data_IF_876086549283
#
_entry.id   IF_876086549283
#
_cell.length_a   1.000
_cell.length_b   1.000
_cell.length_c   1.000
_cell.angle_alpha   90.00
_cell.angle_beta   90.00
_cell.angle_gamma   90.00
#
_symmetry.space_group_name_H-M   'P 1'
#
loop_
_entity.id
_entity.type
_entity.pdbx_description
1 polymer ?
#
# COMPACT_ATOMS: atom_id res chain seq x y z
N UNK A 1 -8.66 -12.49 -17.43
CA UNK A 1 -8.91 -13.41 -15.87
C UNK A 1 -9.65 -12.58 -14.73
N UNK A 2 -9.07 -11.54 -14.43
CA UNK A 2 -9.74 -10.91 -13.19
C UNK A 2 -11.14 -10.14 -13.11
N UNK A 3 -11.47 -9.54 -14.31
CA UNK A 3 -12.59 -9.21 -14.89
C UNK A 3 -13.96 -10.42 -14.55
N UNK A 4 -13.61 -11.46 -15.19
CA UNK A 4 -14.50 -12.47 -15.05
C UNK A 4 -14.93 -13.04 -13.40
N UNK A 5 -13.67 -13.07 -12.69
CA UNK A 5 -13.90 -13.26 -11.38
C UNK A 5 -14.26 -12.45 -10.50
N UNK A 6 -14.59 -10.83 -11.23
CA UNK A 6 -15.20 -9.70 -10.58
C UNK A 6 -16.69 -9.88 -11.00
N UNK A 7 -16.88 -10.43 -11.62
CA UNK A 7 -18.46 -10.13 -12.20
C UNK A 7 -19.25 -11.86 -11.59
N UNK A 8 -18.40 -12.34 -11.08
CA UNK A 8 -19.09 -13.75 -10.09
C UNK A 8 -19.28 -13.12 -8.38
N UNK A 9 -18.94 -11.73 -8.38
CA UNK A 9 -19.25 -11.54 -6.92
C UNK A 9 -18.02 -11.85 -5.77
N UNK A 10 -17.07 -12.25 -6.53
CA UNK A 10 -15.84 -11.72 -5.60
C UNK A 10 -15.37 -10.37 -6.05
N UNK A 11 -16.06 -9.74 -4.89
CA UNK A 11 -15.06 -8.07 -4.64
C UNK A 11 -13.70 -8.43 -3.90
N UNK A 12 -12.94 -7.76 -3.57
CA UNK A 12 -11.71 -7.92 -3.06
C UNK A 12 -12.20 -8.01 -2.09
N UNK A 13 -11.66 -8.72 -0.81
CA UNK A 13 -11.78 -8.92 0.72
C UNK A 13 -12.25 -7.71 1.44
N UNK A 14 -12.44 -7.26 2.48
CA UNK A 14 -12.35 -6.02 2.78
C UNK A 14 -10.77 -5.85 3.57
N UNK A 15 -9.93 -7.26 3.85
CA UNK A 15 -8.66 -7.26 4.02
C UNK A 15 -7.82 -6.97 3.12
N UNK A 16 -7.92 -7.26 1.65
CA UNK A 16 -6.99 -6.81 0.42
C UNK A 16 -6.73 -5.69 0.36
N UNK A 17 -7.73 -4.80 0.48
CA UNK A 17 -7.22 -3.46 -0.03
C UNK A 17 -6.13 -2.45 0.84
N UNK A 18 -6.06 -2.74 2.57
CA UNK A 18 -5.37 -2.18 3.34
C UNK A 18 -4.03 -2.49 2.97
N UNK A 19 -4.14 -3.88 2.83
CA UNK A 19 -2.33 -4.80 2.09
C UNK A 19 -2.07 -4.39 1.24
N UNK A 20 -2.62 -4.20 -0.10
CA UNK A 20 -1.80 -3.26 -1.62
C UNK A 20 -1.67 -2.05 -1.27
N UNK A 21 -2.57 -1.10 -0.39
CA UNK A 21 -2.19 -0.04 0.17
C UNK A 21 -0.74 -0.13 0.90
N UNK A 22 -0.91 -0.91 1.87
CA UNK A 22 0.30 -0.79 2.63
C UNK A 22 1.86 -1.21 1.79
N UNK A 23 1.77 -1.74 0.99
CA UNK A 23 2.91 -2.45 0.10
C UNK A 23 3.02 -1.31 -0.84
N UNK A 24 2.24 -0.91 -1.45
CA UNK A 24 2.28 0.22 -2.51
C UNK A 24 3.23 1.09 -1.34
N UNK A 25 2.55 1.81 -0.50
CA UNK A 25 3.28 2.87 0.33
C UNK A 25 4.23 2.50 0.85
N UNK A 26 4.61 1.14 1.39
CA UNK A 26 5.28 0.92 1.69
C UNK A 26 7.22 0.63 0.63
N UNK A 27 6.95 0.92 -0.58
CA UNK A 27 7.66 0.25 -1.42
C UNK A 27 8.23 2.17 -2.11
N UNK A 28 6.84 3.10 -2.09
CA UNK A 28 7.18 4.54 -2.40
C UNK A 28 8.16 5.59 -1.06
N UNK A 29 7.32 4.92 0.16
CA UNK A 29 8.58 5.31 1.50
C UNK A 29 9.92 4.80 1.30
N UNK A 30 10.23 3.83 0.77
CA UNK A 30 11.16 3.27 0.68
C UNK A 30 12.50 4.13 -0.07
N UNK A 31 11.87 5.01 -0.98
CA UNK A 31 12.76 5.94 -1.47
C UNK A 31 13.36 6.58 -1.10
N UNK A 32 12.92 8.03 -0.05
CA UNK A 32 14.04 8.38 0.65
C UNK A 32 14.79 7.89 1.49
N UNK A 33 14.14 6.79 2.42
CA UNK A 33 15.12 5.98 3.33
C UNK A 33 15.85 5.38 2.97
N UNK A 34 16.33 5.06 1.36
CA UNK A 34 17.80 4.63 1.02
C UNK A 34 18.28 5.20 0.99
N UNK A 35 17.85 6.44 0.47
CA UNK A 35 18.60 7.88 -0.02
C UNK A 35 19.58 8.34 1.21
N UNK A 36 19.17 8.29 2.39
CA UNK A 36 19.25 8.44 3.47
C UNK A 36 20.56 7.31 3.97
N UNK A 37 20.24 6.38 3.91
CA UNK A 37 20.77 4.71 3.69
C UNK A 37 22.45 5.05 3.08
N UNK A 38 22.17 5.24 1.84
CA UNK A 38 23.28 5.72 0.99
C UNK A 38 24.32 6.86 1.46
N UNK A 39 23.40 7.85 1.95
CA UNK A 39 24.20 9.01 2.54
C UNK A 39 24.93 8.93 4.14
N UNK A 40 24.49 7.76 4.41
CA UNK A 40 25.12 7.47 6.30
C UNK A 40 25.78 5.94 5.64
N UNK A 41 26.20 5.70 4.71
CA UNK A 41 26.60 4.23 4.23
C UNK A 41 26.28 3.08 5.45
N UNK A 42 25.13 2.98 6.05
CA UNK A 42 24.47 2.30 7.04
C UNK A 42 24.17 1.01 6.01
N UNK A 43 24.62 0.77 5.05
CA UNK A 43 24.39 -1.07 4.42
C UNK A 43 25.74 -1.49 4.14
N UNK A 44 26.96 -1.05 4.31
CA UNK A 44 28.06 -1.06 4.27
C UNK A 44 28.43 -2.12 5.10
N UNK A 45 27.79 -2.12 6.56
CA UNK A 45 28.14 -3.14 7.57
C UNK A 45 27.31 -4.25 7.39
N UNK A 46 25.91 -3.96 7.31
CA UNK A 46 25.36 -5.31 7.36
C UNK A 46 25.57 -6.57 5.87
N UNK A 47 26.38 -5.56 4.28
CA UNK A 47 26.64 -6.07 3.36
C UNK A 47 27.78 -6.86 3.53
N UNK A 48 28.94 -6.15 4.34
CA UNK A 48 30.38 -7.26 4.69
C UNK A 48 30.16 -8.40 5.71
N UNK A 49 29.25 -7.97 6.63
CA UNK A 49 28.57 -8.96 7.54
C UNK A 49 27.94 -10.23 7.18
N UNK A 50 26.92 -10.00 6.13
CA UNK A 50 26.67 -11.43 5.57
C UNK A 50 27.14 -11.59 4.10
N UNK A 51 29.05 -10.93 4.39
CA UNK A 51 29.44 -11.81 2.70
C UNK A 51 28.87 -11.35 1.27
N UNK A 52 28.43 -9.99 0.98
CA UNK A 52 27.23 -9.83 0.01
C UNK A 52 27.89 -8.39 -0.24
N UNK A 53 26.71 -8.24 -1.61
CA UNK A 53 27.37 -6.58 -2.06
C UNK A 53 26.44 -5.56 -1.49
N UNK A 54 26.66 -4.37 -1.02
CA UNK A 54 25.81 -3.31 -0.90
C UNK A 54 24.61 -3.48 -1.63
N UNK A 55 24.46 -3.43 -2.90
CA UNK A 55 23.21 -3.63 -3.59
C UNK A 55 22.43 -4.86 -3.08
N UNK A 56 22.91 -6.41 -2.95
CA UNK A 56 21.76 -6.93 -2.30
C UNK A 56 21.42 -6.93 -0.59
N UNK A 57 22.45 -6.15 0.07
CA UNK A 57 21.89 -5.31 1.34
C UNK A 57 20.76 -4.40 1.37
N UNK A 58 20.88 -3.56 0.06
CA UNK A 58 19.39 -2.24 -0.56
C UNK A 58 18.66 -2.89 -0.79
N UNK A 59 18.62 -4.20 -1.75
CA UNK A 59 17.73 -5.09 -1.96
C UNK A 59 16.68 -6.14 -0.83
N UNK A 60 17.82 -6.64 0.33
CA UNK A 60 17.03 -6.98 1.44
C UNK A 60 16.66 -6.30 1.91
N UNK A 61 16.74 -5.05 2.44
CA UNK A 61 16.57 -3.43 2.63
C UNK A 61 14.71 -3.45 2.24
N UNK A 62 15.11 -3.50 0.51
CA UNK A 62 13.52 -2.89 -0.11
C UNK A 62 12.69 -3.94 -0.10
N UNK A 63 13.03 -5.23 0.57
CA UNK A 63 12.09 -6.58 0.43
C UNK A 63 11.35 -6.17 2.32
N UNK A 64 12.60 -6.01 3.34
CA UNK A 64 12.08 -5.85 4.29
C UNK A 64 10.83 -4.21 4.34
N UNK A 65 11.21 -3.61 3.77
CA UNK A 65 10.08 -2.44 3.90
C UNK A 65 8.91 -2.86 3.57
N UNK A 66 9.18 -3.47 2.29
CA UNK A 66 8.01 -4.27 1.44
C UNK A 66 7.14 -4.80 2.64
N UNK A 67 7.66 -5.36 2.91
CA UNK A 67 6.86 -6.85 4.40
C UNK A 67 6.35 -5.77 5.49
N UNK A 68 7.22 -4.65 5.77
CA UNK A 68 6.79 -3.84 6.73
C UNK A 68 5.35 -3.17 6.32
N UNK A 69 5.19 -2.70 5.03
CA UNK A 69 4.64 -1.73 4.41
C UNK A 69 3.23 -2.52 4.53
N UNK A 70 3.06 -4.53 3.98
CA UNK A 70 2.08 -5.31 4.63
C UNK A 70 1.51 -5.00 5.82
N UNK A 71 2.57 -5.24 6.80
CA UNK A 71 2.71 -5.02 8.30
C UNK A 71 1.08 -4.22 8.38
N UNK A 72 1.96 -3.03 7.92
CA UNK A 72 1.16 -1.55 8.51
C UNK A 72 0.04 -1.52 8.07
N UNK A 73 -1.07 -2.22 6.68
CA UNK A 73 -2.03 -2.01 6.05
C UNK A 73 -2.80 -2.94 6.80
N UNK A 74 -1.76 -4.62 6.85
CA UNK A 74 -2.75 -5.54 8.14
C UNK A 74 -3.04 -4.97 9.43
N UNK A 75 -2.40 -4.25 10.24
CA UNK A 75 -2.44 -3.75 11.70
C UNK A 75 -3.36 -2.82 11.52
N UNK A 76 -2.91 -1.73 10.63
CA UNK A 76 -4.05 -0.53 11.30
C UNK A 76 -5.12 -0.55 10.42
N UNK A 77 -5.44 -1.03 9.05
CA UNK A 77 -6.41 -1.21 8.42
C UNK A 77 -7.17 0.13 8.05
N UNK A 78 -8.52 0.84 8.72
CA UNK A 78 -8.71 1.80 8.52
C UNK A 78 -8.56 2.53 9.64
N UNK A 79 -7.97 2.36 10.99
CA UNK A 79 -7.50 3.57 11.50
C UNK A 79 -6.21 4.18 10.89
N UNK A 80 -5.38 3.68 9.97
CA UNK A 80 -4.16 4.06 9.45
C UNK A 80 -4.68 4.98 8.23
N UNK A 81 -5.92 5.50 7.83
CA UNK A 81 -6.60 6.47 7.11
C UNK A 81 -7.01 7.74 7.76
N UNK A 82 -6.69 7.86 8.50
CA UNK A 82 -6.51 9.22 9.51
C UNK A 82 -5.72 10.73 9.53
N UNK A 83 -5.97 11.03 7.78
CA UNK A 83 -5.41 12.11 7.59
C UNK A 83 -4.50 13.05 8.94
N UNK A 84 -5.31 13.27 10.10
CA UNK A 84 -4.85 13.92 10.74
C UNK A 84 -3.50 13.99 11.95
N UNK A 85 -3.71 12.22 12.01
CA UNK A 85 -3.00 11.32 13.09
C UNK A 85 -2.18 10.56 12.26
N UNK A 86 -2.19 10.32 10.93
CA UNK A 86 -1.41 8.71 10.24
C UNK A 86 -0.15 9.13 10.34
N UNK A 87 0.19 10.22 10.45
CA UNK A 87 2.16 10.82 10.41
C UNK A 87 2.80 10.05 11.66
N UNK A 88 2.01 10.00 12.63
CA UNK A 88 2.55 10.04 13.73
C UNK A 88 2.13 8.47 13.92
N UNK A 89 1.25 7.71 13.90
CA UNK A 89 1.15 6.63 13.79
C UNK A 89 2.12 5.29 12.53
N UNK A 90 2.45 6.47 11.55
CA UNK A 90 3.57 5.93 10.51
C UNK A 90 4.83 6.16 11.09
N UNK A 91 5.48 7.30 11.64
CA UNK A 91 6.32 6.96 12.22
C UNK A 91 6.69 6.25 13.61
N UNK A 92 5.87 6.07 15.09
CA UNK A 92 5.61 5.29 15.97
C UNK A 92 5.86 3.72 15.35
N UNK A 93 5.47 3.46 14.46
CA UNK A 93 5.32 1.99 13.33
C UNK A 93 6.97 2.09 13.10
N UNK A 94 7.74 2.64 12.63
CA UNK A 94 8.67 3.24 11.90
C UNK A 94 9.95 2.65 13.23
N UNK A 95 9.47 3.08 14.34
CA UNK A 95 10.31 3.03 15.43
C UNK A 95 10.10 1.71 15.81
N UNK A 96 9.69 1.41 16.25
CA UNK A 96 8.56 -0.14 16.64
C UNK A 96 9.65 -0.68 15.78
N UNK A 97 9.53 -0.86 14.65
CA UNK A 97 10.11 -1.69 13.31
C UNK A 97 11.48 -1.69 13.81
N UNK A 98 12.06 -0.41 14.25
CA UNK A 98 13.71 -0.27 14.29
C UNK A 98 13.90 -0.93 15.40
N UNK A 99 13.61 -0.83 16.67
CA UNK A 99 13.32 -1.67 17.64
C UNK A 99 13.27 -2.85 17.57
N UNK A 100 12.36 -3.50 16.71
CA UNK A 100 12.37 -5.30 16.61
C UNK A 100 13.27 -5.77 15.63
N UNK A 101 13.79 -5.07 14.80
CA UNK A 101 14.39 -5.31 13.38
C UNK A 101 15.86 -4.87 13.45
N UNK A 102 16.68 -3.92 13.28
CA UNK A 102 17.95 -3.80 13.11
C UNK A 102 18.57 -3.61 14.38
N UNK A 103 18.11 -3.03 15.68
CA UNK A 103 18.69 -3.56 17.25
C UNK A 103 19.27 -4.55 17.65
N UNK A 104 17.71 -5.68 17.58
CA UNK A 104 18.06 -6.76 17.56
C UNK A 104 18.70 -8.16 16.89
N UNK A 105 18.55 -7.77 15.60
CA UNK A 105 19.27 -8.91 14.62
C UNK A 105 20.49 -8.57 14.41
N UNK A 106 20.80 -7.16 14.46
CA UNK A 106 22.19 -6.70 14.64
C UNK A 106 23.03 -6.26 15.87
N UNK A 107 22.89 -6.87 16.69
CA UNK A 107 23.19 -6.85 17.87
C UNK A 107 23.17 -8.55 18.40
N UNK A 108 22.02 -9.47 18.36
CA UNK A 108 22.44 -10.70 18.91
C UNK A 108 23.76 -11.53 18.08
N UNK A 109 24.46 -11.25 17.23
CA UNK A 109 25.56 -11.70 17.12
C UNK A 109 26.32 -11.24 17.68
N UNK A 110 27.30 -12.44 18.60
CA UNK A 110 27.26 -12.02 20.29
C UNK A 110 28.97 -11.49 20.49
N UNK A 111 29.11 -11.47 18.96
CA UNK A 111 30.88 -11.74 18.94
C UNK A 111 31.51 -10.02 17.90
N UNK A 112 30.03 -9.42 17.12
CA UNK A 112 30.49 -7.98 16.38
C UNK A 112 28.98 -7.42 16.48
N UNK A 113 29.04 -6.43 17.23
CA UNK A 113 27.58 -5.28 16.78
C UNK A 113 27.93 -4.50 15.88
N UNK A 114 26.85 -4.95 14.63
CA UNK A 114 27.63 -4.65 13.15
C UNK A 114 27.40 -3.36 12.87
N UNK A 115 26.33 -2.39 13.79
CA UNK A 115 26.53 -1.06 13.62
C UNK A 115 26.11 -0.42 14.77
N UNK A 116 27.65 0.64 14.91
CA UNK A 116 27.81 1.54 15.96
C UNK A 116 27.96 3.06 15.24
N UNK A 117 27.73 4.33 16.40
CA UNK A 117 28.15 5.74 15.86
C UNK A 117 26.98 6.34 14.52
N UNK A 118 27.92 6.23 13.74
CA UNK A 118 27.22 7.31 12.70
C UNK A 118 26.07 6.53 11.97
N UNK A 119 26.97 5.29 10.86
CA UNK A 119 25.85 4.32 10.49
C UNK A 119 24.51 3.94 11.30
N UNK A 120 24.56 3.75 12.56
CA UNK A 120 23.47 3.56 13.55
C UNK A 120 22.46 4.54 13.42
N UNK A 121 23.01 5.86 13.43
CA UNK A 121 21.54 7.15 13.31
C UNK A 121 21.20 7.29 11.75
N UNK A 122 21.90 7.14 10.89
CA UNK A 122 21.71 6.84 9.38
C UNK A 122 20.24 5.78 9.04
N UNK A 123 20.84 4.40 10.20
CA UNK A 123 19.54 3.30 10.05
C UNK A 123 18.27 3.76 10.71
N UNK A 124 18.62 4.25 11.95
CA UNK A 124 17.29 5.06 12.66
C UNK A 124 16.71 6.33 11.80
N UNK A 125 17.49 7.21 11.35
CA UNK A 125 16.70 8.09 10.55
C UNK A 125 16.09 7.47 9.33
N UNK A 126 16.42 6.58 8.44
CA UNK A 126 16.00 5.79 7.49
C UNK A 126 14.47 5.18 8.11
N UNK A 127 14.73 4.47 8.85
CA UNK A 127 13.67 4.33 9.45
C UNK A 127 12.16 5.00 9.95
N UNK A 128 12.73 6.23 10.64
CA UNK A 128 11.17 6.92 11.08
C UNK A 128 11.25 7.75 10.07
N UNK A 129 11.83 8.01 8.81
CA UNK A 129 11.35 8.63 7.33
C UNK A 129 10.67 7.89 6.48
N UNK A 130 11.08 6.30 6.84
CA UNK A 130 10.24 5.54 5.95
C UNK A 130 8.81 5.40 6.95
N UNK A 131 8.79 5.10 8.14
CA UNK A 131 7.49 5.70 8.66
C UNK A 131 6.78 6.79 8.77
N UNK A 132 7.25 8.19 8.47
CA UNK A 132 6.88 8.69 8.04
C UNK A 132 6.13 9.21 6.97
N UNK A 133 6.49 8.69 6.13
CA UNK A 133 6.44 8.08 4.31
C UNK A 133 5.23 7.44 4.43
N UNK A 134 5.11 6.33 5.15
CA UNK A 134 3.51 5.28 5.00
C UNK A 134 2.87 6.13 5.69
N UNK A 135 3.07 7.07 6.80
CA UNK A 135 1.80 7.21 7.45
C UNK A 135 1.18 8.90 6.34
N UNK A 136 2.29 9.29 5.76
CA UNK A 136 1.35 10.32 4.66
C UNK A 136 1.05 9.79 3.21
N UNK A 137 1.54 8.37 2.98
CA UNK A 137 1.32 8.43 1.36
C UNK A 137 0.32 7.11 1.42
N UNK A 138 0.20 5.92 2.67
CA UNK A 138 -0.94 5.48 2.85
C UNK A 138 -2.43 6.18 2.91
N UNK A 139 -2.96 7.07 3.69
CA UNK A 139 -4.07 7.73 3.07
C UNK A 139 -4.42 8.36 1.55
N UNK A 140 -3.16 8.87 0.91
CA UNK A 140 -3.69 9.84 -0.27
C UNK A 140 -3.51 7.98 -1.33
N UNK A 141 -3.23 7.26 -1.52
CA UNK A 141 -3.02 5.48 -2.42
C UNK A 141 -4.39 5.25 -1.85
N UNK A 142 -5.03 5.44 -0.63
CA UNK A 142 -6.13 4.76 -0.40
C UNK A 142 -7.56 5.26 -1.19
N UNK A 143 -7.46 6.65 -1.08
CA UNK A 143 -7.69 7.98 -1.11
C UNK A 143 -8.21 7.60 -2.77
N UNK A 144 -6.69 7.28 -3.81
CA UNK A 144 -7.09 6.97 -5.24
C UNK A 144 -7.90 5.38 -5.46
N UNK A 145 -7.28 5.00 -4.94
CA UNK A 145 -7.84 3.21 -5.22
C UNK A 145 -9.59 3.59 -4.77
N UNK A 146 -10.09 3.88 -3.76
CA UNK A 146 -11.38 4.44 -3.47
C UNK A 146 -12.19 4.70 -4.61
N UNK A 147 -11.79 6.02 -5.27
CA UNK A 147 -11.88 6.68 -6.20
C UNK A 147 -11.80 6.03 -7.88
N UNK A 148 -10.92 5.54 -8.08
CA UNK A 148 -11.25 4.40 -9.32
C UNK A 148 -12.01 3.19 -9.19
N UNK A 149 -12.66 2.48 -8.57
CA UNK A 149 -13.48 1.67 -7.71
C UNK A 149 -15.53 2.78 -8.33
N UNK A 150 -14.98 3.66 -7.46
CA UNK A 150 -16.78 4.46 -7.92
C UNK A 150 -16.70 5.06 -9.09
N UNK A 151 -15.50 5.22 -9.90
CA UNK A 151 -15.61 5.62 -11.23
C UNK A 151 -16.29 4.58 -12.26
N UNK A 152 -15.30 3.21 -11.89
CA UNK A 152 -15.42 2.32 -12.57
C UNK A 152 -17.39 1.76 -12.41
N UNK A 153 -17.59 1.70 -11.45
CA UNK A 153 -18.82 1.02 -10.78
C UNK A 153 -20.34 1.72 -11.64
N UNK A 154 -19.58 3.56 -11.34
CA UNK A 154 -20.48 4.59 -11.95
C UNK A 154 -20.39 4.48 -13.41
N UNK A 155 -19.91 3.78 -13.89
CA UNK A 155 -19.78 4.05 -15.79
C UNK A 155 -20.31 2.13 -15.99
N UNK A 156 -20.34 1.51 -15.63
CA UNK A 156 -20.78 0.36 -15.63
C UNK A 156 -22.54 0.13 -15.13
N UNK A 157 -22.56 0.64 -13.93
CA UNK A 157 -24.10 0.96 -13.86
C UNK A 157 -25.09 2.08 -14.48
N UNK A 158 -24.71 2.69 -15.21
CA UNK A 158 -25.40 3.70 -16.34
C UNK A 158 -25.66 2.76 -17.49
N UNK A 159 -25.07 1.36 -17.88
CA UNK A 159 -25.65 0.50 -18.51
C UNK A 159 -26.27 -0.67 -18.40
N UNK A 160 -26.48 -1.05 -17.16
CA UNK A 160 -26.97 -2.20 -16.88
C UNK A 160 -27.94 -2.26 -15.58
N UNK A 161 -27.99 -0.80 -15.12
CA UNK A 161 -29.73 -0.52 -14.11
C UNK A 161 -30.83 -0.80 -14.65
N UNK A 162 -32.21 -1.02 -13.80
CA UNK A 162 -33.15 -1.59 -14.60
C UNK A 162 -34.27 -0.58 -15.03
N UNK A 163 -33.49 0.67 -15.00
CA UNK A 163 -33.99 1.89 -15.67
C UNK A 163 -33.28 2.09 -16.81
N UNK A 164 -32.62 1.57 -17.32
CA UNK A 164 -32.02 1.32 -19.07
C UNK A 164 -33.06 0.13 -19.79
N UNK A 165 -33.05 -0.65 -19.05
CA UNK A 165 -34.28 -1.67 -19.28
C UNK A 165 -36.25 -0.97 -19.51
N UNK A 166 -36.39 0.26 -18.43
CA UNK A 166 -37.25 0.84 -18.72
C UNK A 166 -37.72 2.20 -19.71
N UNK A 167 -36.41 2.58 -19.57
CA UNK A 167 -36.34 3.63 -20.98
C UNK A 167 -36.27 2.94 -22.37
N UNK A 168 -35.72 1.28 -22.34
CA UNK A 168 -36.35 0.45 -23.79
C UNK A 168 -37.39 0.29 -24.33
N UNK A 169 -38.32 -0.06 -23.02
CA UNK A 169 -39.89 -0.23 -22.87
C UNK A 169 -40.70 0.72 -23.20
N UNK A 170 -39.94 2.09 -22.49
CA UNK A 170 -40.99 3.11 -23.03
C UNK A 170 -40.83 3.63 -24.33
N UNK A 171 -39.89 3.39 -25.03
CA UNK A 171 -39.72 3.67 -26.64
C UNK A 171 -40.02 3.15 -27.59
N UNK A 172 -41.01 1.68 -26.86
CA UNK A 172 -41.47 0.93 -27.86
C UNK A 172 -43.00 1.35 -28.45
N UNK A 173 -42.89 2.12 -29.66
CA UNK A 173 -44.44 2.65 -30.35
C UNK A 173 -45.50 1.29 -30.34
N UNK A 174 -46.18 1.73 -29.18
CA UNK A 174 -47.98 0.83 -29.22
C UNK A 174 -48.30 0.47 -30.84
N UNK A 175 -48.81 -0.64 -31.16
CA UNK A 175 -49.16 -1.08 -32.40
C UNK A 175 -50.71 0.00 -32.98
N UNK A 176 -50.40 0.73 -33.39
CA UNK A 176 -51.53 1.44 -34.05
C UNK A 176 -52.71 0.82 -34.04
N UNK A 177 -54.02 0.79 -33.42
CA UNK A 177 -55.13 0.08 -34.21
C UNK A 177 -55.91 0.72 -34.92
N UNK A 178 -55.68 0.24 -36.09
CA UNK A 178 -56.36 0.76 -37.10
C UNK A 178 -57.87 0.37 -36.84
N UNK A 179 -58.48 1.05 -36.03
CA UNK A 179 -59.74 0.15 -36.84
C UNK A 179 -60.59 0.47 -37.89
N UNK A 180 -60.69 -0.68 -38.17
CA UNK A 180 -61.93 -0.61 -39.82
C UNK A 180 -63.20 -1.60 -39.67
N UNK A 181 -64.22 -1.65 -38.91
CA UNK A 181 -65.62 -2.12 -39.44
C UNK A 181 -66.10 -0.75 -39.40
N UNK A 182 -67.16 -0.45 -40.97
CA UNK A 182 -68.01 -1.87 -41.03
C UNK A 182 -68.36 -2.65 -42.08
#
# INVERSE_FOLDING_TARGET
>A
MLRMLQAHGLDAGPTQRPLLTGAIAGVTATVPALAILAGFQALDAPARAAGTSVFAAALAYVALMLLGGILYGWLFQRAANDPRGGWLFGMAFGFVLWMLGPVPLLQWLPDHPILHGYPAAGLLLAQLLWGLGMGVVFPLIHRHLRASLVSQSGSASKRTGPEAVAQSQLLRPLPSSKGSSP
#
